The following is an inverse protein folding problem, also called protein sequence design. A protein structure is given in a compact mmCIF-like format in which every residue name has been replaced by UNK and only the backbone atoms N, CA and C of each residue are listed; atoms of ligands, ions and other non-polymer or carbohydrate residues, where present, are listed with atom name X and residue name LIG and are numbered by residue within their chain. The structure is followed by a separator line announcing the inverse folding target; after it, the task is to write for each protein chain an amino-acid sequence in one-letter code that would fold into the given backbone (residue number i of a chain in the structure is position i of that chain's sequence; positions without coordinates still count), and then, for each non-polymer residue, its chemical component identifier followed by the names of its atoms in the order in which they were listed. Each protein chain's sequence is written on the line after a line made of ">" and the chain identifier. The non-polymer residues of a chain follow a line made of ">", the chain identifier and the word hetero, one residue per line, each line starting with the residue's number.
data_IF_451840381810
#
_entry.id   IF_451840381810
#
_cell.length_a   1.000
_cell.length_b   1.000
_cell.length_c   1.000
_cell.angle_alpha   90.00
_cell.angle_beta   90.00
_cell.angle_gamma   90.00
#
_symmetry.space_group_name_H-M   'P 1'
#
loop_
_entity.id
_entity.type
_entity.pdbx_description
1 polymer ?
#
# COMPACT_ATOMS: atom_id res chain seq x y z
N UNK A 1 -77.89 -21.67 -32.48
CA UNK A 1 -76.99 -20.36 -32.55
C UNK A 1 -76.22 -20.48 -31.16
N UNK A 2 -74.91 -21.13 -30.97
CA UNK A 2 -73.72 -20.10 -30.17
C UNK A 2 -72.62 -21.15 -29.92
N UNK A 3 -71.33 -20.63 -30.74
CA UNK A 3 -70.16 -21.24 -30.84
C UNK A 3 -69.69 -20.37 -30.03
N UNK A 4 -68.51 -21.05 -28.96
CA UNK A 4 -67.28 -21.43 -27.76
C UNK A 4 -66.46 -21.55 -28.76
N UNK A 5 -65.78 -20.82 -29.08
CA UNK A 5 -64.29 -20.91 -29.19
C UNK A 5 -63.79 -20.58 -28.08
N UNK A 6 -63.00 -21.46 -27.32
CA UNK A 6 -62.36 -21.17 -26.21
C UNK A 6 -60.47 -21.33 -26.73
N UNK A 7 -60.15 -19.90 -27.13
CA UNK A 7 -58.97 -19.46 -27.10
C UNK A 7 -57.91 -19.67 -25.65
N UNK A 8 -57.17 -20.43 -25.64
CA UNK A 8 -56.21 -21.29 -24.75
C UNK A 8 -55.01 -20.37 -24.83
N UNK A 9 -55.11 -18.54 -24.65
CA UNK A 9 -54.24 -18.03 -24.31
C UNK A 9 -52.73 -18.47 -23.48
N UNK A 10 -51.57 -19.06 -24.14
CA UNK A 10 -50.08 -19.40 -23.75
C UNK A 10 -50.31 -17.94 -22.81
N UNK A 11 -50.24 -17.96 -22.04
CA UNK A 11 -49.28 -17.08 -21.23
C UNK A 11 -48.12 -17.76 -21.12
N UNK A 12 -46.58 -17.06 -21.76
CA UNK A 12 -45.28 -17.17 -21.58
C UNK A 12 -45.26 -16.53 -20.43
N UNK A 13 -44.81 -17.10 -19.60
CA UNK A 13 -44.47 -16.46 -18.23
C UNK A 13 -43.10 -15.98 -18.84
N UNK A 14 -42.54 -15.02 -19.17
CA UNK A 14 -41.22 -13.92 -19.09
C UNK A 14 -40.65 -14.25 -17.61
N UNK A 15 -40.01 -15.31 -17.83
CA UNK A 15 -38.66 -14.83 -16.46
C UNK A 15 -37.56 -14.17 -16.82
N UNK A 16 -38.17 -13.02 -16.85
CA UNK A 16 -37.18 -12.00 -16.74
C UNK A 16 -35.81 -12.10 -15.29
N UNK A 17 -34.90 -12.69 -15.78
CA UNK A 17 -33.66 -12.86 -14.96
C UNK A 17 -33.58 -11.28 -14.79
N UNK A 18 -33.47 -10.33 -13.84
CA UNK A 18 -33.08 -8.97 -13.29
C UNK A 18 -31.44 -9.33 -12.60
N UNK A 19 -30.66 -9.87 -13.30
CA UNK A 19 -29.28 -9.83 -13.34
C UNK A 19 -29.14 -8.45 -12.65
N UNK A 20 -29.55 -8.39 -10.97
CA UNK A 20 -27.90 -7.21 -11.02
C UNK A 20 -26.82 -7.31 -11.25
N UNK A 21 -27.04 -6.55 -12.22
CA UNK A 21 -25.58 -6.39 -13.12
C UNK A 21 -24.35 -5.65 -11.41
N UNK A 22 -23.56 -7.01 -11.46
CA UNK A 22 -22.38 -6.67 -10.27
C UNK A 22 -21.54 -5.56 -11.24
N UNK A 23 -21.26 -4.82 -10.73
CA UNK A 23 -20.61 -3.47 -11.16
C UNK A 23 -18.98 -4.15 -11.33
N UNK A 24 -19.19 -5.47 -11.17
CA UNK A 24 -17.69 -5.87 -11.40
C UNK A 24 -16.92 -5.97 -12.84
N UNK A 25 -15.98 -5.02 -12.89
CA UNK A 25 -15.05 -4.29 -13.65
C UNK A 25 -13.78 -5.31 -13.39
N UNK A 26 -13.32 -6.87 -13.78
CA UNK A 26 -12.77 -7.24 -13.96
C UNK A 26 -11.49 -7.00 -14.91
N UNK A 27 -10.36 -6.40 -13.94
CA UNK A 27 -9.36 -6.13 -14.65
C UNK A 27 -8.13 -6.68 -14.28
N UNK A 28 -7.80 -7.22 -15.73
CA UNK A 28 -6.69 -8.22 -15.40
C UNK A 28 -5.30 -7.86 -15.53
N UNK A 29 -4.11 -8.26 -15.00
CA UNK A 29 -2.60 -7.44 -14.98
C UNK A 29 -2.30 -9.58 -15.40
N UNK A 30 -1.76 -9.94 -16.64
CA UNK A 30 -1.29 -11.60 -16.71
C UNK A 30 -1.92 -12.58 -16.21
N UNK A 31 -3.33 -12.21 -16.61
CA UNK A 31 -4.27 -13.20 -16.30
C UNK A 31 -4.72 -13.57 -14.96
N UNK A 32 -4.37 -12.53 -14.38
CA UNK A 32 -4.38 -12.43 -12.67
C UNK A 32 -5.04 -11.38 -12.59
N UNK A 33 -6.66 -11.60 -11.34
CA UNK A 33 -7.11 -10.73 -11.51
C UNK A 33 -7.15 -8.96 -10.52
N UNK A 34 -6.27 -8.60 -11.14
CA UNK A 34 -5.68 -7.14 -10.32
C UNK A 34 -6.26 -5.73 -9.63
N UNK A 35 -7.71 -5.62 -9.95
CA UNK A 35 -8.45 -5.13 -9.35
C UNK A 35 -9.74 -5.72 -9.35
N UNK A 36 -10.03 -6.68 -8.32
CA UNK A 36 -11.18 -6.98 -7.47
C UNK A 36 -12.09 -6.96 -6.60
N UNK A 37 -13.08 -6.17 -6.55
CA UNK A 37 -13.83 -5.38 -5.70
C UNK A 37 -13.91 -5.77 -4.21
N UNK A 38 -13.10 -5.37 -3.28
CA UNK A 38 -13.90 -5.39 -1.82
C UNK A 38 -14.54 -4.00 -1.93
N UNK A 39 -15.77 -3.92 -1.67
CA UNK A 39 -16.23 -2.15 -1.63
C UNK A 39 -15.74 -2.38 -0.61
N UNK A 40 -15.19 -0.72 -0.28
CA UNK A 40 -14.96 -0.13 1.00
C UNK A 40 -16.30 -0.26 1.80
N UNK A 41 -16.60 -0.92 2.80
CA UNK A 41 -17.94 -0.09 3.74
C UNK A 41 -16.81 1.08 4.73
N UNK A 42 -17.77 1.81 3.91
CA UNK A 42 -17.86 3.29 5.20
C UNK A 42 -18.91 2.96 6.33
N UNK A 43 -18.37 2.61 7.20
CA UNK A 43 -18.88 2.33 8.43
C UNK A 43 -19.13 3.83 8.94
N UNK A 44 -19.94 4.70 9.23
CA UNK A 44 -21.02 5.42 9.80
C UNK A 44 -20.19 5.29 11.49
N UNK A 45 -19.13 5.13 11.32
CA UNK A 45 -18.28 5.16 12.77
C UNK A 45 -17.65 6.44 13.33
N UNK A 46 -17.23 6.42 14.38
CA UNK A 46 -16.56 7.49 15.47
C UNK A 46 -15.65 8.12 14.49
N UNK A 47 -16.04 9.56 14.56
CA UNK A 47 -14.84 10.37 13.83
C UNK A 47 -13.96 10.35 14.05
N UNK A 48 -12.68 10.34 13.44
CA UNK A 48 -11.45 9.97 13.48
C UNK A 48 -10.99 11.31 12.88
N UNK A 49 -10.28 12.16 13.40
CA UNK A 49 -9.65 13.20 12.82
C UNK A 49 -8.00 12.96 12.00
N UNK A 50 -7.86 13.75 11.42
CA UNK A 50 -7.03 13.68 10.39
C UNK A 50 -6.61 12.52 9.10
N UNK A 51 -6.03 11.92 8.64
CA UNK A 51 -5.86 11.41 7.43
C UNK A 51 -5.26 10.08 7.26
N UNK A 52 -5.58 8.85 6.64
CA UNK A 52 -4.70 7.73 6.54
C UNK A 52 -3.64 7.66 5.70
N UNK A 53 -3.65 8.17 4.85
CA UNK A 53 -2.68 8.16 3.58
C UNK A 53 -1.68 8.94 3.95
N UNK A 54 -0.04 8.40 3.43
CA UNK A 54 0.99 8.90 3.87
C UNK A 54 0.70 9.75 2.73
N UNK A 55 0.60 9.70 1.25
CA UNK A 55 0.94 10.76 0.66
C UNK A 55 -0.53 11.85 0.19
N UNK A 56 -0.98 12.06 1.04
CA UNK A 56 -2.10 12.90 0.99
C UNK A 56 -3.41 11.84 0.21
N UNK A 57 -5.21 12.65 0.51
CA UNK A 57 -5.96 11.91 0.23
C UNK A 57 -6.50 12.14 -1.19
N UNK A 58 -5.48 12.91 -2.04
CA UNK A 58 -5.52 12.80 -3.86
C UNK A 58 -5.27 11.11 -4.22
N UNK A 59 -6.53 10.75 -5.20
CA UNK A 59 -5.54 9.83 -6.47
C UNK A 59 -4.89 10.46 -7.56
N UNK A 60 -3.90 9.15 -7.62
CA UNK A 60 -2.91 10.64 -8.56
C UNK A 60 -2.40 8.83 -9.32
N UNK A 61 -1.84 9.73 -10.70
CA UNK A 61 -1.84 8.33 -11.84
C UNK A 61 -0.30 7.66 -11.15
N UNK A 62 -0.75 6.45 -11.49
CA UNK A 62 0.23 5.17 -11.38
C UNK A 62 0.84 4.58 -12.62
N UNK A 63 1.73 4.03 -12.74
CA UNK A 63 2.34 2.88 -13.88
C UNK A 63 2.39 1.96 -13.10
N UNK A 64 1.95 0.65 -13.80
CA UNK A 64 2.39 -0.72 -13.18
C UNK A 64 2.84 -1.24 -14.12
N UNK A 65 4.31 -1.88 -13.85
CA UNK A 65 5.18 -2.58 -15.08
C UNK A 65 4.89 -3.27 -15.64
N UNK A 66 4.87 -3.88 -16.78
CA UNK A 66 4.31 -4.84 -17.64
C UNK A 66 2.83 -5.30 -17.73
N UNK A 67 2.52 -3.74 -17.17
CA UNK A 67 0.79 -4.16 -17.46
C UNK A 67 0.74 -3.03 -18.74
N UNK A 68 -0.05 -3.31 -19.37
CA UNK A 68 -0.35 -3.12 -21.34
C UNK A 68 -1.63 -1.89 -20.99
N UNK A 69 -2.95 -2.18 -19.97
CA UNK A 69 -3.84 -1.36 -19.87
C UNK A 69 -3.96 -0.17 -19.28
N UNK A 70 -4.84 1.01 -19.28
CA UNK A 70 -5.04 2.02 -18.36
C UNK A 70 -5.23 1.45 -17.02
N UNK A 71 -4.37 1.74 -15.78
CA UNK A 71 -4.58 1.83 -14.84
C UNK A 71 -5.47 3.45 -14.25
N UNK A 72 -6.65 3.16 -13.45
CA UNK A 72 -7.02 3.79 -12.43
C UNK A 72 -6.02 4.69 -11.53
N UNK A 73 -6.66 5.86 -11.21
CA UNK A 73 -5.80 6.59 -10.88
C UNK A 73 -5.44 6.10 -9.00
N UNK A 74 -4.92 5.75 -8.19
CA UNK A 74 -4.60 5.52 -6.87
C UNK A 74 -3.85 6.23 -5.52
N UNK A 75 -4.59 5.65 -4.75
CA UNK A 75 -3.85 5.88 -3.47
C UNK A 75 -3.25 5.22 -2.29
N UNK A 76 -2.62 5.76 -1.84
CA UNK A 76 -1.92 4.83 -0.64
C UNK A 76 -2.53 4.97 1.06
N UNK A 77 -3.08 4.00 1.49
CA UNK A 77 -3.48 4.19 2.82
C UNK A 77 -2.62 3.14 3.52
N UNK A 78 -1.97 4.28 4.26
CA UNK A 78 -1.03 3.78 4.84
C UNK A 78 -0.78 3.03 6.42
N UNK A 79 -2.20 3.45 6.92
CA UNK A 79 -3.06 3.06 8.26
C UNK A 79 -3.38 1.08 7.79
N UNK A 80 -4.11 0.49 6.67
CA UNK A 80 -4.61 -0.18 6.36
C UNK A 80 -3.43 -1.09 5.53
N UNK A 81 -2.56 -0.80 5.18
CA UNK A 81 -1.63 -1.18 3.97
C UNK A 81 -2.30 -1.53 3.18
N UNK A 82 -3.08 -0.79 2.19
CA UNK A 82 -4.01 -0.78 1.55
C UNK A 82 -3.94 0.54 -0.10
N UNK A 83 -3.92 0.09 -1.20
CA UNK A 83 -4.03 0.80 -2.45
C UNK A 83 -5.30 0.71 -2.89
N UNK A 84 -5.78 2.13 -2.73
CA UNK A 84 -7.21 2.92 -2.95
C UNK A 84 -8.11 3.30 -4.95
N UNK A 85 -8.55 2.71 -5.16
CA UNK A 85 -8.93 3.31 -6.19
C UNK A 85 -10.32 4.49 -6.44
N UNK A 86 -10.68 4.91 -7.19
CA UNK A 86 -12.45 5.07 -7.41
C UNK A 86 -12.58 4.37 -8.87
N UNK A 87 -14.19 4.10 -8.43
CA UNK A 87 -14.98 3.79 -9.78
C UNK A 87 -16.35 4.17 -9.48
N UNK A 88 -16.66 5.43 -10.24
CA UNK A 88 -17.75 6.31 -10.29
C UNK A 88 -17.91 7.11 -8.81
N UNK A 89 -18.77 6.42 -7.49
CA UNK A 89 -18.96 7.69 -6.30
C UNK A 89 -18.04 6.68 -5.30
N UNK A 90 -17.77 5.18 -5.80
CA UNK A 90 -17.70 4.51 -5.00
C UNK A 90 -15.91 3.97 -4.56
N UNK A 91 -15.21 3.37 -3.68
CA UNK A 91 -13.75 3.40 -3.09
C UNK A 91 -13.60 1.90 -2.95
N UNK A 92 -12.62 1.25 -3.81
CA UNK A 92 -12.36 -0.38 -3.55
C UNK A 92 -10.69 -0.38 -3.74
N UNK A 93 -10.53 -1.51 -3.14
CA UNK A 93 -8.90 -1.90 -3.00
C UNK A 93 -8.66 -2.18 -4.46
N UNK A 94 -7.06 -2.31 -4.49
CA UNK A 94 -6.14 -2.93 -5.25
C UNK A 94 -5.80 -4.78 -4.89
N UNK A 95 -5.86 -5.74 -5.27
CA UNK A 95 -5.80 -7.07 -4.57
C UNK A 95 -4.56 -7.14 -4.39
N UNK A 96 -4.00 -7.24 -3.25
CA UNK A 96 -1.94 -7.42 -3.16
C UNK A 96 -1.67 -8.76 -4.14
N UNK A 97 -0.55 -8.50 -4.55
CA UNK A 97 -0.06 -9.54 -5.08
C UNK A 97 1.56 -9.69 -4.87
N UNK A 98 1.91 -10.65 -4.71
CA UNK A 98 3.58 -10.80 -4.42
C UNK A 98 4.77 -9.97 -6.11
N UNK A 99 5.54 -9.02 -5.37
CA UNK A 99 6.24 -8.64 -6.64
C UNK A 99 5.48 -7.48 -7.37
N UNK A 100 4.35 -7.44 -7.09
CA UNK A 100 3.87 -5.85 -7.69
C UNK A 100 4.61 -4.81 -7.57
N UNK A 101 4.91 -4.40 -8.63
CA UNK A 101 5.53 -2.64 -8.36
C UNK A 101 4.72 -2.03 -8.74
N UNK A 102 4.44 -0.60 -8.34
CA UNK A 102 3.31 0.29 -8.62
C UNK A 102 4.05 1.57 -8.55
N UNK A 103 4.18 2.56 -9.21
CA UNK A 103 4.95 3.78 -9.86
C UNK A 103 4.40 5.20 -9.48
N UNK A 104 4.05 5.79 -8.64
CA UNK A 104 3.31 6.71 -8.23
C UNK A 104 4.16 7.87 -9.17
N UNK A 105 4.02 8.53 -10.51
CA UNK A 105 4.47 8.98 -10.96
C UNK A 105 4.98 11.03 -10.76
N UNK A 106 3.93 10.92 -10.10
CA UNK A 106 3.53 12.71 -9.92
C UNK A 106 4.63 12.79 -8.26
N UNK A 107 4.42 11.78 -7.42
CA UNK A 107 4.99 11.49 -6.07
C UNK A 107 6.71 11.00 -6.27
N UNK A 108 7.10 10.74 -7.63
CA UNK A 108 7.90 9.80 -7.66
C UNK A 108 8.54 9.02 -6.78
N UNK A 109 7.68 8.34 -6.35
CA UNK A 109 7.50 6.81 -5.31
C UNK A 109 7.06 5.98 -6.18
N UNK A 110 7.87 4.61 -5.86
CA UNK A 110 7.49 3.74 -6.09
C UNK A 110 7.09 2.56 -4.92
N UNK A 111 5.84 2.01 -4.69
CA UNK A 111 5.91 0.98 -3.76
C UNK A 111 5.84 -0.54 -4.64
N UNK A 112 6.79 -1.71 -3.82
CA UNK A 112 6.40 -3.16 -4.26
C UNK A 112 5.68 -4.11 -3.05
N UNK A 113 4.98 -4.80 -3.17
CA UNK A 113 4.04 -5.64 -2.84
C UNK A 113 4.96 -7.13 -2.27
N UNK A 114 5.69 -7.09 -1.35
CA UNK A 114 6.61 -8.24 -1.06
C UNK A 114 5.67 -9.42 0.33
N UNK A 115 6.34 -10.43 0.32
CA UNK A 115 6.66 -11.16 1.15
C UNK A 115 7.43 -11.12 1.68
N UNK A 116 7.55 -10.63 2.76
CA UNK A 116 9.75 -10.87 3.20
C UNK A 116 9.45 -11.32 4.85
N UNK A 117 10.46 -11.74 4.95
CA UNK A 117 10.51 -11.93 6.82
C UNK A 117 11.50 -11.31 7.42
N UNK A 118 11.15 -11.12 8.60
CA UNK A 118 12.08 -10.28 9.30
C UNK A 118 11.99 -10.95 10.99
N UNK A 119 13.54 -11.64 11.19
CA UNK A 119 13.59 -12.06 12.75
C UNK A 119 12.63 -13.20 12.79
N UNK A 120 11.99 -14.39 11.95
CA UNK A 120 11.81 -15.51 11.73
C UNK A 120 10.18 -14.98 11.55
N UNK A 121 9.75 -13.63 11.79
CA UNK A 121 8.02 -12.85 11.58
C UNK A 121 8.06 -12.58 9.88
N UNK A 122 6.71 -13.07 9.30
CA UNK A 122 6.62 -13.09 8.26
C UNK A 122 5.35 -11.69 7.91
N UNK A 123 5.97 -11.64 6.54
CA UNK A 123 4.99 -9.85 6.24
C UNK A 123 4.83 -10.06 5.32
N UNK A 124 3.66 -9.49 4.67
CA UNK A 124 3.01 -9.43 3.37
C UNK A 124 2.45 -7.98 3.14
N UNK A 125 2.95 -6.89 2.36
CA UNK A 125 2.46 -5.85 2.42
C UNK A 125 3.65 -4.76 1.86
N UNK A 126 3.03 -3.39 1.04
CA UNK A 126 3.65 -2.95 0.96
C UNK A 126 4.63 -2.15 1.09
N UNK A 127 5.78 -1.51 0.43
CA UNK A 127 7.21 -1.31 0.84
C UNK A 127 7.71 -0.14 -0.37
N UNK A 128 8.35 0.73 -0.20
CA UNK A 128 8.42 1.92 -0.46
C UNK A 128 9.68 1.69 -1.40
N UNK A 129 10.25 1.77 -2.37
CA UNK A 129 11.59 1.00 -2.66
C UNK A 129 12.38 2.74 -2.70
N UNK A 130 13.84 2.53 -2.02
CA UNK A 130 14.61 3.44 -1.72
C UNK A 130 15.96 3.48 -2.87
N UNK A 131 16.06 2.13 -2.45
CA UNK A 131 17.32 1.91 -3.85
C UNK A 131 16.94 0.51 -4.56
N UNK A 132 16.96 0.13 -5.24
CA UNK A 132 16.79 -1.26 -6.10
C UNK A 132 17.89 -1.25 -7.10
N UNK A 133 18.48 -2.53 -6.41
CA UNK A 133 19.67 -2.72 -6.63
C UNK A 133 19.68 -4.72 -6.77
N UNK A 134 20.25 -5.22 -7.11
CA UNK A 134 20.39 -7.17 -7.42
C UNK A 134 21.27 -7.55 -5.64
N UNK A 135 22.38 -6.81 -5.20
CA UNK A 135 23.33 -6.99 -4.09
C UNK A 135 22.66 -6.24 -2.76
N UNK A 136 22.30 -4.84 -3.07
CA UNK A 136 21.66 -4.48 -1.57
C UNK A 136 20.53 -3.40 -1.91
N UNK A 137 19.35 -3.75 -1.52
CA UNK A 137 18.35 -2.97 -1.66
C UNK A 137 17.69 -2.54 -0.37
N UNK A 138 17.46 -1.15 -0.59
CA UNK A 138 16.74 -0.72 0.28
C UNK A 138 15.61 -0.18 0.33
N UNK A 139 14.56 -0.42 1.12
CA UNK A 139 13.08 -0.44 1.31
C UNK A 139 12.52 0.68 2.74
N UNK A 140 11.45 1.31 2.80
CA UNK A 140 10.61 1.63 4.05
C UNK A 140 9.83 1.64 3.77
N UNK A 141 8.73 0.98 5.02
CA UNK A 141 7.57 1.01 5.49
C UNK A 141 7.02 1.87 6.12
N UNK A 142 5.78 2.59 5.53
CA UNK A 142 5.05 3.68 5.47
C UNK A 142 4.01 2.91 6.66
N UNK A 143 4.07 3.75 7.67
CA UNK A 143 2.91 3.25 8.61
C UNK A 143 2.25 4.60 9.43
N UNK A 144 0.77 4.58 9.33
CA UNK A 144 -0.28 5.25 10.10
C UNK A 144 -0.80 4.42 11.36
N UNK A 145 -0.85 5.12 12.28
CA UNK A 145 -1.47 4.64 13.54
C UNK A 145 -2.85 5.25 14.07
N UNK A 146 -3.88 4.36 14.70
CA UNK A 146 -4.97 5.45 15.47
C UNK A 146 -4.52 5.66 17.07
N UNK A 147 -4.71 6.98 17.14
CA UNK A 147 -4.43 7.14 18.63
C UNK A 147 -5.79 7.40 19.00
N UNK A 148 -6.21 6.65 20.26
CA UNK A 148 -7.27 6.98 21.06
C UNK A 148 -7.42 8.78 21.61
N UNK A 149 -8.61 8.93 21.38
CA UNK A 149 -9.14 9.90 21.90
C UNK A 149 -9.33 10.38 23.62
N UNK A 150 -8.69 11.20 24.06
CA UNK A 150 -8.99 11.18 25.34
C UNK A 150 -10.58 11.98 25.57
N UNK A 151 -11.15 11.91 26.83
CA UNK A 151 -12.51 12.64 27.27
C UNK A 151 -12.43 13.68 28.18
N UNK A 152 -12.83 14.72 27.86
CA UNK A 152 -12.87 15.76 28.59
C UNK A 152 -12.94 15.29 30.16
N UNK A 153 -11.58 15.77 31.18
CA UNK A 153 -11.91 16.02 32.62
C UNK A 153 -12.71 16.50 33.19
N UNK A 154 -13.58 17.20 32.61
CA UNK A 154 -15.26 17.80 32.94
C UNK A 154 -16.17 18.17 31.62
N UNK A 155 -17.69 19.04 32.14
CA UNK A 155 -18.27 19.18 31.39
C UNK A 155 -17.93 20.61 30.30
N UNK A 156 -16.95 21.32 30.74
CA UNK A 156 -16.37 22.19 29.85
C UNK A 156 -15.10 21.78 29.23
N UNK A 157 -14.74 20.78 29.39
CA UNK A 157 -13.57 20.48 27.98
C UNK A 157 -14.15 19.50 27.00
N UNK A 158 -14.12 19.97 26.03
CA UNK A 158 -14.43 18.61 25.22
C UNK A 158 -13.93 17.78 25.02
N UNK A 159 -14.91 16.62 24.53
CA UNK A 159 -13.62 15.20 24.31
C UNK A 159 -13.21 15.19 22.99
N UNK A 160 -12.02 14.65 22.98
CA UNK A 160 -10.97 14.57 21.76
C UNK A 160 -11.47 13.28 21.41
N UNK A 161 -11.35 13.46 19.76
CA UNK A 161 -11.33 11.96 18.91
C UNK A 161 -10.61 11.51 19.11
N UNK A 162 -11.13 10.22 18.21
CA UNK A 162 -9.45 9.45 17.94
C UNK A 162 -8.85 10.10 16.46
N UNK A 163 -7.46 10.05 16.64
CA UNK A 163 -7.06 10.59 15.76
C UNK A 163 -5.44 9.84 14.81
N UNK A 164 -5.41 10.21 13.23
CA UNK A 164 -4.44 9.70 12.72
C UNK A 164 -2.60 10.17 12.71
N UNK A 165 -2.26 9.25 13.33
CA UNK A 165 -1.02 9.38 13.83
C UNK A 165 0.25 9.31 13.01
N UNK A 166 1.12 9.41 12.40
CA UNK A 166 2.36 9.25 11.78
C UNK A 166 3.34 8.44 12.33
N UNK A 167 3.49 7.16 12.20
CA UNK A 167 4.51 6.37 12.87
C UNK A 167 5.93 6.75 11.89
N UNK A 168 7.04 6.57 13.27
CA UNK A 168 8.69 6.53 12.64
C UNK A 168 8.22 5.62 11.16
N UNK A 169 9.07 6.16 10.40
CA UNK A 169 9.07 4.88 9.24
C UNK A 169 10.22 3.88 9.50
N UNK A 170 10.28 3.03 9.48
CA UNK A 170 10.86 2.19 9.67
C UNK A 170 11.45 1.85 8.11
N UNK A 171 13.19 1.43 8.19
CA UNK A 171 13.92 1.36 7.35
C UNK A 171 14.24 -0.68 6.80
N UNK A 172 14.17 -1.28 6.05
CA UNK A 172 14.59 -2.47 5.69
C UNK A 172 15.95 -2.73 4.33
N UNK A 173 16.27 -2.85 4.78
CA UNK A 173 17.77 -4.04 3.80
C UNK A 173 17.50 -5.15 3.35
N UNK A 174 17.36 -5.26 2.17
CA UNK A 174 17.24 -6.76 1.47
C UNK A 174 18.36 -6.96 0.88
N UNK A 175 18.91 -8.21 1.32
CA UNK A 175 20.50 -8.81 0.75
C UNK A 175 19.92 -9.99 0.18
N UNK A 176 20.00 -10.64 -1.29
CA UNK A 176 19.68 -11.71 -1.31
C UNK A 176 18.10 -12.14 -1.10
N UNK A 177 17.66 -12.53 -0.43
CA UNK A 177 16.57 -13.09 -0.18
C UNK A 177 15.91 -12.83 1.19
N UNK A 178 16.50 -12.61 1.73
CA UNK A 178 16.86 -11.49 3.36
C UNK A 178 16.80 -10.54 3.55
N UNK A 179 15.51 -9.86 4.18
CA UNK A 179 15.06 -8.46 5.09
C UNK A 179 15.89 -8.34 6.31
N UNK A 180 16.11 -7.20 6.24
CA UNK A 180 16.89 -7.11 7.71
C UNK A 180 16.62 -5.46 8.58
N UNK A 181 16.43 -5.60 9.37
CA UNK A 181 15.72 -3.92 9.80
C UNK A 181 17.61 -2.87 9.89
N UNK A 182 16.73 -2.46 9.89
CA UNK A 182 18.34 -1.24 9.78
C UNK A 182 17.94 -0.51 11.32
N UNK A 183 18.72 -0.83 11.93
CA UNK A 183 19.10 0.00 13.20
C UNK A 183 19.63 1.60 13.14
N UNK A 184 19.68 2.44 14.08
CA UNK A 184 20.65 3.41 14.34
C UNK A 184 22.17 3.23 14.45
N UNK A 185 22.38 2.77 14.84
CA UNK A 185 23.93 1.98 15.33
C UNK A 185 24.72 1.81 14.10
N UNK A 186 26.16 2.57 13.66
CA UNK A 186 26.75 2.25 13.04
C UNK A 186 27.33 1.02 12.83
N UNK A 187 27.58 0.21 13.44
CA UNK A 187 28.50 -1.02 13.73
C UNK A 187 27.83 -1.67 13.19
N UNK A 188 26.12 -1.67 13.95
CA UNK A 188 25.07 -2.99 13.66
C UNK A 188 24.87 -2.98 12.09
N UNK A 189 24.42 -1.24 11.38
CA UNK A 189 24.16 -1.65 10.08
C UNK A 189 25.52 -1.79 9.19
N UNK A 190 26.79 -1.53 9.49
CA UNK A 190 28.35 -2.03 8.85
C UNK A 190 27.95 -3.80 8.67
N UNK A 191 27.48 -4.21 9.96
CA UNK A 191 27.04 -6.02 9.60
C UNK A 191 26.39 -6.14 8.86
N UNK A 192 25.79 -5.61 8.44
CA UNK A 192 24.74 -6.06 6.95
C UNK A 192 25.35 -6.14 5.84
N UNK A 193 26.27 -5.51 5.50
CA UNK A 193 27.39 -5.30 4.64
C UNK A 193 28.64 -5.57 4.83
N UNK A 194 28.78 -7.07 5.57
CA UNK A 194 29.60 -7.88 5.52
C UNK A 194 30.39 -7.36 6.58
N UNK A 195 30.53 -6.99 7.31
CA UNK A 195 31.74 -6.16 8.03
C UNK A 195 33.07 -5.23 7.38
N UNK A 196 32.97 -4.90 6.04
CA UNK A 196 33.65 -4.02 4.95
C UNK A 196 33.89 -3.03 6.17
N UNK A 197 35.00 -2.66 6.41
CA UNK A 197 35.92 -1.49 7.50
C UNK A 197 35.66 0.02 6.11
N UNK A 198 35.75 -0.38 4.88
CA UNK A 198 35.65 0.88 3.76
C UNK A 198 34.28 1.60 4.25
N UNK A 199 33.39 1.02 4.50
CA UNK A 199 31.69 1.38 5.17
C UNK A 199 31.88 1.85 5.98
N UNK A 200 32.30 1.59 7.29
CA UNK A 200 32.67 2.68 8.37
C UNK A 200 33.13 3.95 8.47
N UNK A 201 34.46 3.82 7.54
CA UNK A 201 35.22 4.88 7.05
C UNK A 201 34.45 6.05 6.18
N UNK A 202 33.60 5.57 5.12
CA UNK A 202 32.75 6.37 4.33
C UNK A 202 31.80 7.09 5.19
N UNK A 203 31.26 6.48 5.91
CA UNK A 203 29.71 7.07 7.00
C UNK A 203 30.78 8.17 7.94
N UNK A 204 31.70 7.81 8.57
CA UNK A 204 32.88 8.64 9.32
C UNK A 204 33.03 9.78 8.55
N UNK A 205 33.92 9.88 7.23
CA UNK A 205 34.27 10.77 6.58
C UNK A 205 33.67 11.61 5.73
N UNK A 206 32.56 10.91 5.20
CA UNK A 206 31.54 11.67 4.50
C UNK A 206 30.22 12.50 5.46
N UNK A 207 30.03 12.31 6.97
CA UNK A 207 29.56 12.34 8.00
C UNK A 207 27.78 11.71 7.18
N UNK A 208 27.70 10.50 7.69
CA UNK A 208 26.58 10.32 6.74
C UNK A 208 25.38 10.13 8.21
N UNK A 209 24.40 10.84 8.17
CA UNK A 209 23.48 10.33 9.29
C UNK A 209 22.47 9.49 8.88
N UNK A 210 23.24 7.86 8.93
CA UNK A 210 22.23 6.77 9.31
C UNK A 210 20.79 7.02 9.85
N UNK A 211 20.04 7.83 10.56
CA UNK A 211 19.01 8.45 10.89
C UNK A 211 18.37 9.11 9.58
N UNK A 212 18.87 10.17 8.37
CA UNK A 212 18.20 10.50 7.89
C UNK A 212 18.19 9.09 6.40
N UNK A 213 17.20 9.62 5.56
CA UNK A 213 16.44 8.88 4.63
C UNK A 213 17.64 9.06 3.30
N UNK A 214 18.11 10.27 3.09
CA UNK A 214 19.10 10.70 1.93
C UNK A 214 20.40 10.50 2.14
N UNK A 215 20.69 10.40 3.44
CA UNK A 215 22.12 10.02 4.26
C UNK A 215 22.06 8.50 3.91
N UNK A 216 21.52 7.72 4.46
CA UNK A 216 21.02 5.83 4.38
C UNK A 216 21.20 5.57 2.68
N UNK A 217 20.26 6.53 2.03
CA UNK A 217 19.79 6.02 0.46
C UNK A 217 21.74 5.88 -0.61
N UNK A 218 22.96 7.25 0.43
CA UNK A 218 23.96 7.61 -0.47
C UNK A 218 24.44 6.33 -0.11
N UNK A 219 24.75 6.09 1.86
CA UNK A 219 25.35 5.05 1.79
C UNK A 219 24.81 3.61 1.35
N UNK A 220 23.55 2.97 1.11
CA UNK A 220 23.36 2.23 0.18
C UNK A 220 23.79 2.35 -1.61
N UNK A 221 23.58 3.39 -1.68
CA UNK A 221 24.47 3.21 -3.19
C UNK A 221 25.64 3.03 -3.44
N UNK A 222 26.53 3.52 -2.11
CA UNK A 222 28.46 4.08 -2.35
C UNK A 222 28.58 1.45 -2.44
N UNK A 223 27.62 1.39 -1.34
CA UNK A 223 28.04 -0.05 -0.49
C UNK A 223 27.64 -1.12 -1.88
N UNK A 224 26.71 -0.62 -2.79
CA UNK A 224 26.49 -1.11 -4.25
C UNK A 224 27.59 -1.16 -5.26
N UNK A 225 28.17 0.02 -5.13
CA UNK A 225 29.29 0.58 -6.24
C UNK A 225 30.52 -0.42 -5.85
N UNK A 226 31.00 -0.78 -5.04
CA UNK A 226 32.00 -1.72 -4.09
C UNK A 226 31.94 -3.15 -4.60
#
# INVERSE_FOLDING_TARGET
>A
MKKITLLTLSLFSILTFAQTGSDNMAVSAQGEMFFMMGKKNISNGEVIDGVPYANGAEFVKVQIPNYNKSTPELRYNANKDEMEFKNGNDIYYVNKQPQIRIDFLSLKKSYECLNYSISDKNYFGYLVILVDNAKYSLYKKEFIEIIKGEKGSNPFVTDQNDFYSPVKNQYLLKKGNQFFRISKNTKELVKLFDNNPFHESYIKTNKIDISKENDLIKFVKFANEQ
#
